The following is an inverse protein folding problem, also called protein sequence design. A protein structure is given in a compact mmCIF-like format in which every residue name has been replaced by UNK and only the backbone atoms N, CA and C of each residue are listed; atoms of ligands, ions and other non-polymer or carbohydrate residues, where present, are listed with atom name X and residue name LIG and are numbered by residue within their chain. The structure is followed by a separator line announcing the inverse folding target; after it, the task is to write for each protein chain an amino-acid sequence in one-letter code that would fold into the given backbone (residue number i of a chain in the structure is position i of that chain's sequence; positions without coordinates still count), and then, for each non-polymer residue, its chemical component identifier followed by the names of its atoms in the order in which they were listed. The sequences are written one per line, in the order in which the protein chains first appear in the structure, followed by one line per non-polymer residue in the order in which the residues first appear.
data_IF_714697433868
#
_entry.id   IF_714697433868
#
_cell.length_a   1.000
_cell.length_b   1.000
_cell.length_c   1.000
_cell.angle_alpha   90.00
_cell.angle_beta   90.00
_cell.angle_gamma   90.00
#
_symmetry.space_group_name_H-M   'P 1'
#
loop_
_entity.id
_entity.type
_entity.pdbx_description
1 polymer ?
#
# COMPACT_ATOMS: atom_id res chain seq x y z
N UNK A 1 -17.61 6.36 -56.14
CA UNK A 1 -17.87 5.92 -54.76
C UNK A 1 -16.43 4.90 -54.49
N UNK A 2 -15.32 5.79 -53.78
CA UNK A 2 -14.25 4.85 -53.15
C UNK A 2 -14.45 5.41 -51.91
N UNK A 3 -14.40 4.32 -51.02
CA UNK A 3 -14.52 4.90 -49.73
C UNK A 3 -13.26 4.98 -48.90
N UNK A 4 -12.38 6.25 -48.43
CA UNK A 4 -10.97 6.08 -47.92
C UNK A 4 -11.58 5.51 -46.30
N UNK A 5 -10.63 4.47 -46.37
CA UNK A 5 -10.94 3.60 -44.77
C UNK A 5 -9.51 4.66 -44.08
N UNK A 6 -10.28 5.74 -43.11
CA UNK A 6 -8.97 5.82 -42.00
C UNK A 6 -9.14 4.89 -41.13
N UNK A 7 -7.72 4.12 -41.48
CA UNK A 7 -7.35 3.07 -40.59
C UNK A 7 -6.93 4.25 -38.72
N UNK A 8 -8.10 4.17 -37.90
CA UNK A 8 -7.74 4.74 -36.55
C UNK A 8 -7.02 3.40 -35.66
N UNK A 9 -5.64 3.62 -35.59
CA UNK A 9 -5.00 2.29 -34.67
C UNK A 9 -3.80 3.06 -34.49
N UNK A 10 -3.62 2.60 -33.04
CA UNK A 10 -2.46 2.96 -32.63
C UNK A 10 -1.53 4.36 -32.68
N UNK A 11 -2.37 5.04 -31.52
CA UNK A 11 -1.66 5.83 -31.01
C UNK A 11 -0.48 4.93 -29.80
N UNK A 12 0.79 4.65 -30.74
CA UNK A 12 1.98 4.10 -29.99
C UNK A 12 1.98 4.57 -28.50
N UNK A 13 2.31 3.49 -27.88
CA UNK A 13 2.67 3.36 -26.33
C UNK A 13 3.86 4.54 -26.06
N UNK A 14 3.21 5.92 -25.66
CA UNK A 14 4.35 6.50 -25.02
C UNK A 14 4.45 5.75 -23.41
N UNK A 15 5.73 5.42 -23.16
CA UNK A 15 5.98 5.05 -21.68
C UNK A 15 5.40 6.04 -20.98
N UNK A 16 4.28 5.78 -20.19
CA UNK A 16 4.43 6.80 -18.77
C UNK A 16 5.81 6.77 -18.09
N UNK A 17 6.17 8.00 -18.81
CA UNK A 17 7.16 8.27 -18.18
C UNK A 17 7.45 8.41 -16.62
N UNK A 18 7.55 7.06 -15.91
CA UNK A 18 7.23 7.53 -14.28
C UNK A 18 8.55 8.07 -14.36
N UNK A 19 7.99 9.56 -14.41
CA UNK A 19 8.76 10.79 -12.95
C UNK A 19 8.69 10.15 -11.72
N UNK A 20 9.69 9.02 -11.46
CA UNK A 20 10.02 8.89 -10.13
C UNK A 20 10.61 10.06 -9.72
N UNK A 21 9.22 11.03 -8.93
CA UNK A 21 9.32 12.49 -8.95
C UNK A 21 10.85 12.14 -7.69
N UNK A 22 11.81 12.59 -7.84
CA UNK A 22 12.63 12.84 -7.11
C UNK A 22 11.81 13.34 -5.82
N UNK A 23 11.63 12.67 -4.61
CA UNK A 23 10.86 13.13 -3.66
C UNK A 23 12.27 13.47 -2.85
N UNK A 24 11.71 14.79 -2.44
CA UNK A 24 12.62 15.80 -1.35
C UNK A 24 13.09 14.95 0.23
N UNK A 25 14.33 14.94 0.28
CA UNK A 25 14.97 14.06 1.39
C UNK A 25 14.74 14.87 2.62
N UNK A 26 14.50 14.25 3.91
CA UNK A 26 14.57 14.65 5.12
C UNK A 26 15.01 15.83 5.61
N UNK A 27 15.92 15.91 5.20
CA UNK A 27 17.17 16.94 5.33
C UNK A 27 16.18 18.27 4.60
N UNK A 28 15.59 18.27 3.58
CA UNK A 28 15.01 19.37 2.76
C UNK A 28 14.08 19.51 3.79
N UNK A 29 13.00 18.94 3.83
CA UNK A 29 11.74 18.61 4.48
C UNK A 29 11.90 19.17 6.09
N UNK A 30 12.96 19.44 6.84
CA UNK A 30 13.17 20.23 7.87
C UNK A 30 13.75 21.66 7.83
N UNK A 31 14.51 21.82 6.76
CA UNK A 31 14.90 23.05 6.65
C UNK A 31 13.91 24.02 5.47
N UNK A 32 12.56 23.47 5.62
CA UNK A 32 11.92 24.51 5.15
C UNK A 32 11.55 25.57 6.01
N UNK A 33 10.89 26.33 5.53
CA UNK A 33 10.51 27.59 6.13
C UNK A 33 9.11 27.11 6.67
N UNK A 34 8.42 27.43 8.26
CA UNK A 34 6.95 27.30 8.85
C UNK A 34 6.21 27.74 8.02
N UNK A 35 6.06 28.75 7.32
CA UNK A 35 4.91 29.10 5.93
C UNK A 35 4.36 28.30 5.32
N UNK A 36 6.10 27.34 4.72
CA UNK A 36 5.55 25.99 3.51
C UNK A 36 5.20 24.86 4.62
N UNK A 37 4.51 24.80 5.22
CA UNK A 37 3.69 23.37 5.84
C UNK A 37 2.53 22.86 5.22
N UNK A 38 2.65 21.62 4.91
CA UNK A 38 1.66 20.80 4.03
C UNK A 38 1.81 21.45 2.63
N UNK A 39 2.89 22.03 1.84
CA UNK A 39 3.04 22.40 0.78
C UNK A 39 3.17 21.07 -0.12
N UNK A 40 2.67 21.59 -1.42
CA UNK A 40 2.23 20.23 -2.52
C UNK A 40 3.79 18.69 -2.33
N UNK A 41 4.87 19.51 -2.61
CA UNK A 41 6.09 18.81 -2.21
C UNK A 41 6.22 17.71 -0.74
N UNK A 42 5.82 18.87 0.23
CA UNK A 42 5.65 18.10 1.40
C UNK A 42 4.37 16.85 1.29
N UNK A 43 3.20 17.31 1.09
CA UNK A 43 2.21 16.21 0.33
C UNK A 43 2.95 14.86 0.02
N UNK A 44 3.14 14.93 -1.34
CA UNK A 44 3.82 14.13 -2.20
C UNK A 44 4.81 12.88 -1.28
N UNK A 45 6.27 13.64 -0.23
CA UNK A 45 6.89 13.18 0.26
C UNK A 45 6.08 12.35 1.53
N UNK A 46 5.14 13.02 2.59
CA UNK A 46 4.49 12.06 3.42
C UNK A 46 3.67 10.84 2.87
N UNK A 47 3.43 11.42 1.55
CA UNK A 47 2.36 9.90 0.90
C UNK A 47 2.81 8.81 0.83
N UNK A 48 4.70 8.79 -0.02
CA UNK A 48 5.62 7.91 -0.22
C UNK A 48 5.60 7.14 0.56
N UNK A 49 5.72 7.79 1.81
CA UNK A 49 6.06 7.13 3.14
C UNK A 49 5.28 6.54 3.74
N UNK A 50 3.70 7.16 3.79
CA UNK A 50 2.79 6.14 4.10
C UNK A 50 2.39 4.96 3.34
N UNK A 51 2.93 5.10 1.85
CA UNK A 51 2.35 3.96 1.46
C UNK A 51 3.40 2.94 1.43
N UNK A 52 4.85 3.35 1.76
CA UNK A 52 5.65 2.24 2.16
C UNK A 52 5.23 1.50 3.51
N UNK A 53 5.00 2.67 4.93
CA UNK A 53 4.10 1.85 5.94
C UNK A 53 3.02 0.97 5.80
N UNK A 54 2.30 1.32 4.82
CA UNK A 54 1.36 0.42 4.15
C UNK A 54 1.22 -0.93 3.79
N UNK A 55 2.33 -0.73 2.94
CA UNK A 55 2.99 -2.01 2.43
C UNK A 55 3.48 -2.96 3.94
N UNK A 56 4.57 -1.99 4.20
CA UNK A 56 4.94 -2.89 5.94
C UNK A 56 3.87 -3.28 6.53
N UNK A 57 2.90 -2.91 6.82
CA UNK A 57 1.92 -3.36 7.79
C UNK A 57 1.16 -4.48 7.19
N UNK A 58 0.39 -4.69 5.97
CA UNK A 58 0.10 -5.58 4.94
C UNK A 58 0.83 -7.20 5.05
N UNK A 59 2.33 -6.80 4.90
CA UNK A 59 2.79 -7.94 4.32
C UNK A 59 3.17 -8.53 5.83
N UNK A 60 3.24 -7.71 7.04
CA UNK A 60 3.54 -8.68 8.60
C UNK A 60 1.46 -9.16 8.42
N UNK A 61 0.57 -8.26 8.44
CA UNK A 61 -1.01 -9.24 8.16
C UNK A 61 -0.93 -10.64 7.54
N UNK A 62 -0.15 -10.37 6.48
CA UNK A 62 -0.20 -11.73 5.70
C UNK A 62 0.76 -12.75 6.07
N UNK A 63 1.63 -12.16 6.67
CA UNK A 63 2.72 -12.84 8.07
C UNK A 63 1.94 -13.69 8.75
N UNK A 64 0.89 -12.77 9.65
CA UNK A 64 0.59 -13.44 10.37
C UNK A 64 -0.86 -14.45 10.01
N UNK A 65 -1.28 -14.04 9.28
CA UNK A 65 -2.34 -14.93 8.53
C UNK A 65 -1.38 -16.52 8.51
N UNK A 66 -0.77 -16.26 7.56
CA UNK A 66 -0.09 -17.38 6.95
C UNK A 66 0.42 -18.51 8.25
N UNK A 67 0.70 -17.49 9.38
CA UNK A 67 1.13 -18.42 10.84
C UNK A 67 -0.29 -18.98 11.63
N UNK A 68 -1.22 -18.76 11.61
CA UNK A 68 -2.49 -19.00 11.86
C UNK A 68 -2.91 -20.27 11.18
N UNK A 69 -2.50 -20.46 9.60
CA UNK A 69 -2.97 -21.91 8.86
C UNK A 69 -2.72 -22.70 9.14
N UNK A 70 -0.89 -23.04 9.98
CA UNK A 70 -0.45 -24.38 9.12
C UNK A 70 -0.84 -24.74 11.24
N UNK A 71 -1.22 -24.87 11.45
CA UNK A 71 -1.49 -25.25 13.27
C UNK A 71 -3.53 -25.49 13.61
N UNK A 72 -4.03 -25.96 12.81
CA UNK A 72 -4.89 -26.99 13.21
C UNK A 72 -5.91 -27.81 12.39
N UNK A 73 -5.63 -29.24 13.14
CA UNK A 73 -6.83 -29.82 12.76
C UNK A 73 -7.19 -29.67 14.38
N UNK A 74 -8.33 -29.12 14.86
CA UNK A 74 -8.91 -29.03 15.54
C UNK A 74 -9.12 -30.42 16.22
N UNK A 75 -9.21 -31.05 17.27
CA UNK A 75 -9.55 -32.21 18.58
C UNK A 75 -10.66 -31.32 19.21
N UNK A 76 -11.98 -31.84 19.71
CA UNK A 76 -12.77 -31.25 20.26
C UNK A 76 -12.41 -30.52 21.68
N UNK A 77 -11.13 -30.71 22.02
CA UNK A 77 -10.79 -29.72 23.10
C UNK A 77 -10.02 -28.49 23.10
N UNK A 78 -9.65 -28.45 21.55
CA UNK A 78 -8.99 -26.89 21.31
C UNK A 78 -10.32 -26.23 21.27
N UNK A 79 -11.22 -26.26 21.47
CA UNK A 79 -12.48 -25.52 20.54
C UNK A 79 -12.72 -24.08 21.58
N UNK A 80 -12.77 -24.33 22.80
CA UNK A 80 -12.70 -23.53 23.87
C UNK A 80 -12.03 -22.84 24.22
N UNK A 81 -10.39 -22.70 23.89
CA UNK A 81 -9.36 -21.64 23.86
C UNK A 81 -9.11 -21.56 22.49
N UNK A 82 -9.65 -21.51 20.90
CA UNK A 82 -9.43 -21.24 20.07
C UNK A 82 -11.01 -19.82 20.14
N UNK A 83 -11.46 -20.44 20.29
CA UNK A 83 -13.26 -19.50 20.91
C UNK A 83 -12.39 -17.70 21.62
N UNK A 84 -11.93 -17.95 22.78
CA UNK A 84 -11.28 -16.71 23.28
C UNK A 84 -10.18 -16.05 22.66
N UNK A 85 -8.90 -16.90 22.38
CA UNK A 85 -8.26 -16.30 21.33
C UNK A 85 -8.58 -15.37 20.55
N UNK A 86 -9.52 -15.54 19.54
CA UNK A 86 -10.15 -14.98 18.31
C UNK A 86 -11.10 -14.30 19.32
N UNK A 87 -11.99 -14.20 20.31
CA UNK A 87 -12.78 -13.04 21.18
C UNK A 87 -11.18 -12.19 21.66
N UNK A 88 -9.77 -12.69 22.20
CA UNK A 88 -9.30 -11.40 22.53
C UNK A 88 -8.44 -10.60 20.93
N UNK A 89 -8.49 -11.59 19.81
CA UNK A 89 -7.86 -10.62 18.41
C UNK A 89 -8.93 -9.96 17.93
N UNK A 90 -9.92 -10.24 17.90
CA UNK A 90 -11.22 -9.71 17.31
C UNK A 90 -11.61 -7.81 18.23
N UNK A 91 -10.58 -8.22 19.39
CA UNK A 91 -10.83 -6.93 20.48
C UNK A 91 -9.78 -5.53 20.12
N UNK A 92 -8.36 -6.51 19.35
CA UNK A 92 -7.29 -5.67 19.91
C UNK A 92 -6.85 -4.69 18.26
N UNK A 93 -8.31 -4.63 17.23
CA UNK A 93 -8.52 -4.44 16.18
C UNK A 93 -9.44 -3.16 16.50
#
# INVERSE_FOLDING_TARGET
MAFVGHSVGSLDDQPDQEHKMALMSVEQLLNQAEDEYMSVDQLVFFKDRLEVKAAELRDRLLSGQASCEIERHPDEADFASDEENRAVAASMI
#
